data_IF_192900078193
#
_entry.id   IF_192900078193
#
_cell.length_a   1.000
_cell.length_b   1.000
_cell.length_c   1.000
_cell.angle_alpha   90.00
_cell.angle_beta   90.00
_cell.angle_gamma   90.00
#
_symmetry.space_group_name_H-M   'P 1'
#
loop_
_entity.id
_entity.type
_entity.pdbx_description
1 polymer ?
#
# COMPACT_ATOMS: atom_id res chain seq x y z
N UNK A 1 -9.93 21.44 3.98
CA UNK A 1 -8.83 21.40 2.86
C UNK A 1 -7.84 21.39 4.07
N UNK A 2 -8.25 20.95 5.45
CA UNK A 2 -7.11 20.75 6.37
C UNK A 2 -6.68 19.25 6.57
N UNK A 3 -6.74 18.44 6.42
CA UNK A 3 -6.19 16.68 6.19
C UNK A 3 -5.20 16.30 6.06
N UNK A 4 -4.34 17.10 5.07
CA UNK A 4 -3.14 16.58 4.51
C UNK A 4 -1.55 17.67 4.89
N UNK A 5 -2.05 18.59 6.09
CA UNK A 5 -0.92 19.56 6.57
C UNK A 5 -0.37 18.62 7.46
N UNK A 6 1.21 18.71 7.47
CA UNK A 6 1.95 18.14 8.37
C UNK A 6 2.80 16.75 8.05
N UNK A 7 1.76 15.86 7.14
CA UNK A 7 2.57 14.38 6.96
C UNK A 7 3.97 14.78 6.58
N UNK A 8 4.56 13.72 7.04
CA UNK A 8 5.65 13.30 6.55
C UNK A 8 6.16 12.36 5.48
N UNK A 9 7.11 12.57 4.68
CA UNK A 9 7.17 11.69 3.18
C UNK A 9 8.58 11.62 2.94
N UNK A 10 9.03 10.28 3.15
CA UNK A 10 10.68 10.50 2.72
C UNK A 10 10.72 9.78 1.07
N UNK A 11 11.06 10.39 0.16
CA UNK A 11 12.01 10.48 -0.36
C UNK A 11 13.55 10.44 -0.80
N UNK A 12 13.38 8.55 -1.62
CA UNK A 12 14.35 8.04 -1.40
C UNK A 12 15.08 7.58 -2.49
N UNK A 13 15.92 8.20 -3.73
CA UNK A 13 16.32 7.88 -4.85
C UNK A 13 17.54 8.82 -4.81
N UNK A 14 18.52 8.05 -5.66
CA UNK A 14 20.03 8.78 -6.07
C UNK A 14 20.23 9.85 -7.05
N UNK A 15 18.97 10.45 -8.03
CA UNK A 15 18.91 11.02 -8.52
C UNK A 15 18.37 12.74 -7.89
N UNK A 16 19.48 13.68 -7.58
CA UNK A 16 19.01 14.56 -6.80
C UNK A 16 18.27 15.78 -7.90
N UNK A 17 17.90 15.42 -9.48
CA UNK A 17 16.56 16.28 -9.98
C UNK A 17 15.58 15.84 -9.41
N UNK A 18 15.32 14.09 -9.61
CA UNK A 18 14.24 13.74 -9.35
C UNK A 18 13.87 13.84 -7.72
N UNK A 19 14.23 14.28 -6.66
CA UNK A 19 14.31 13.99 -5.43
C UNK A 19 13.90 15.57 -5.18
N UNK A 20 14.73 16.78 -5.72
CA UNK A 20 14.11 17.82 -6.04
C UNK A 20 12.86 18.36 -6.65
N UNK A 21 12.67 17.80 -7.37
CA UNK A 21 11.36 18.03 -8.48
C UNK A 21 9.83 17.10 -7.76
N UNK A 22 10.20 16.02 -6.69
CA UNK A 22 9.07 14.95 -6.01
C UNK A 22 9.21 16.35 -4.85
N UNK A 23 10.06 16.88 -4.37
CA UNK A 23 9.75 17.67 -2.86
C UNK A 23 9.31 18.96 -3.69
N UNK A 24 9.86 19.47 -4.41
CA UNK A 24 8.66 20.91 -4.97
C UNK A 24 7.26 20.53 -5.06
N UNK A 25 6.79 19.29 -5.99
CA UNK A 25 5.31 18.71 -6.36
C UNK A 25 4.58 19.07 -4.67
N UNK A 26 5.24 18.05 -3.30
CA UNK A 26 4.77 17.29 -2.50
C UNK A 26 4.70 18.16 -1.64
N UNK A 27 5.54 19.32 -1.29
CA UNK A 27 5.81 20.71 -0.50
C UNK A 27 4.59 21.88 -0.61
N UNK A 28 4.57 21.76 -2.12
CA UNK A 28 3.29 22.85 -2.66
C UNK A 28 1.89 22.05 -2.37
N UNK A 29 1.76 20.76 -2.17
CA UNK A 29 0.13 20.22 -1.67
C UNK A 29 0.56 20.22 0.20
N UNK A 30 1.51 20.75 0.70
CA UNK A 30 1.54 20.88 2.07
C UNK A 30 2.04 20.04 2.79
N UNK A 31 2.98 18.86 2.08
CA UNK A 31 3.33 17.82 2.85
C UNK A 31 4.96 18.05 3.61
N UNK A 32 5.85 17.79 4.57
CA UNK A 32 6.84 17.34 4.86
C UNK A 32 7.33 16.56 4.25
N UNK A 33 8.10 17.33 3.15
CA UNK A 33 9.17 16.18 2.71
C UNK A 33 11.10 16.37 3.02
N UNK A 34 11.09 14.90 3.39
CA UNK A 34 12.85 14.76 3.91
C UNK A 34 13.40 13.70 2.66
N UNK A 35 14.03 14.23 2.08
CA UNK A 35 15.24 13.44 0.93
C UNK A 35 16.33 12.94 1.24
N UNK A 36 16.38 11.39 0.87
CA UNK A 36 17.81 10.64 1.09
C UNK A 36 18.16 10.11 -0.33
N UNK A 37 19.27 9.51 -0.48
CA UNK A 37 20.56 9.88 -1.58
C UNK A 37 20.57 8.30 -2.08
N UNK A 38 20.01 7.39 -1.18
CA UNK A 38 20.61 5.86 -0.52
C UNK A 38 19.44 5.08 0.06
N UNK A 39 19.52 3.64 -0.16
CA UNK A 39 18.02 3.05 0.60
C UNK A 39 19.14 3.34 2.35
N UNK A 40 20.24 3.13 2.46
CA UNK A 40 21.10 3.19 3.72
C UNK A 40 20.65 4.08 4.39
N UNK A 41 20.78 5.51 3.51
CA UNK A 41 20.43 6.64 4.30
C UNK A 41 19.18 6.84 5.00
N UNK A 42 18.38 6.28 3.54
CA UNK A 42 16.69 6.52 4.28
C UNK A 42 16.08 5.68 5.34
N UNK A 43 16.87 3.97 5.01
CA UNK A 43 16.53 3.45 6.08
C UNK A 43 17.07 3.44 7.39
N UNK A 44 18.34 4.33 8.42
CA UNK A 44 18.55 4.66 8.74
C UNK A 44 17.75 5.73 9.59
N UNK A 45 17.21 6.67 8.58
CA UNK A 45 16.13 7.85 8.70
C UNK A 45 14.73 7.56 9.23
N UNK A 46 14.46 6.34 8.66
CA UNK A 46 12.87 5.39 9.21
C UNK A 46 13.38 4.92 10.46
N UNK A 47 14.44 4.47 11.08
CA UNK A 47 14.82 4.30 12.79
C UNK A 47 14.75 5.11 13.13
N UNK A 48 15.18 6.15 13.13
CA UNK A 48 15.18 7.34 14.01
C UNK A 48 13.89 8.44 14.02
N UNK A 49 12.71 8.27 13.04
CA UNK A 49 11.66 8.44 13.03
C UNK A 49 10.89 8.04 11.30
N UNK A 50 9.90 7.68 11.81
CA UNK A 50 9.17 7.13 11.00
C UNK A 50 8.29 8.14 9.71
N UNK A 51 8.04 7.87 8.25
CA UNK A 51 7.91 8.57 8.13
C UNK A 51 6.04 8.55 7.67
N UNK A 52 4.90 8.95 7.35
CA UNK A 52 3.97 8.24 6.70
C UNK A 52 3.81 7.95 5.68
N UNK A 53 4.39 8.12 4.81
CA UNK A 53 4.90 7.34 3.12
C UNK A 53 6.44 7.68 2.96
N UNK A 54 6.57 6.85 2.19
CA UNK A 54 7.86 6.95 1.14
C UNK A 54 7.86 6.27 0.09
N UNK A 55 8.69 7.02 -0.81
CA UNK A 55 8.89 7.17 -2.29
C UNK A 55 9.70 6.53 -2.38
N UNK A 56 10.28 5.38 -2.91
CA UNK A 56 11.48 4.66 -3.37
C UNK A 56 11.87 4.31 -4.87
N UNK A 57 13.10 4.76 -4.81
CA UNK A 57 13.46 4.28 -6.42
C UNK A 57 13.97 3.43 -6.60
N UNK A 58 13.51 2.34 -7.39
CA UNK A 58 14.17 0.83 -7.87
C UNK A 58 15.82 1.03 -8.26
N UNK A 59 16.13 1.92 -9.01
CA UNK A 59 17.14 1.84 -9.21
C UNK A 59 18.37 1.82 -9.24
N UNK A 60 18.89 2.31 -7.77
CA UNK A 60 19.96 3.01 -7.31
C UNK A 60 20.95 1.96 -6.99
N UNK A 61 22.43 3.30 -7.18
CA UNK A 61 23.64 1.95 -6.72
C UNK A 61 23.52 1.64 -5.59
N UNK A 62 24.37 0.38 -5.20
CA UNK A 62 24.33 -0.15 -4.08
C UNK A 62 23.30 -0.52 -3.41
N UNK A 63 22.26 -0.64 -2.44
CA UNK A 63 21.41 -1.63 -1.80
C UNK A 63 20.48 -0.87 -2.64
N UNK A 64 19.61 -1.64 -4.02
CA UNK A 64 18.79 -1.13 -5.21
C UNK A 64 17.20 -1.13 -3.71
N UNK A 65 16.20 -0.52 -4.86
CA UNK A 65 15.19 -0.53 -3.96
C UNK A 65 14.55 -1.73 -3.82
N UNK A 66 14.12 -2.81 -4.27
CA UNK A 66 13.74 -3.96 -3.75
C UNK A 66 14.37 -4.36 -2.37
N UNK A 67 15.77 -4.21 -2.21
CA UNK A 67 16.76 -5.01 -0.86
C UNK A 67 16.03 -3.87 -0.19
N UNK A 68 16.16 -2.37 -0.65
CA UNK A 68 15.74 -1.36 0.61
C UNK A 68 14.04 -1.57 1.37
N UNK A 69 13.13 -2.13 0.18
CA UNK A 69 11.96 -2.08 0.31
C UNK A 69 12.12 -3.43 1.40
N UNK A 70 12.42 -4.67 1.62
CA UNK A 70 12.76 -5.61 2.36
C UNK A 70 13.23 -5.52 3.76
N UNK A 71 13.99 -4.17 3.88
CA UNK A 71 14.63 -3.69 5.05
C UNK A 71 14.10 -3.14 5.84
N UNK A 72 13.28 -1.88 4.92
CA UNK A 72 12.09 -1.31 5.49
C UNK A 72 11.01 -2.17 6.24
N UNK A 73 10.69 -2.98 5.43
CA UNK A 73 9.34 -4.22 5.92
C UNK A 73 9.76 -4.86 6.72
N UNK A 74 11.50 -5.23 7.60
CA UNK A 74 11.32 -5.85 8.88
C UNK A 74 11.23 -4.14 9.92
N UNK A 75 11.40 -3.29 9.49
CA UNK A 75 11.21 -2.05 10.76
C UNK A 75 9.52 -1.86 10.93
N UNK A 76 8.76 -2.38 9.89
CA UNK A 76 7.04 -2.03 9.85
C UNK A 76 6.52 -1.93 8.51
N UNK A 77 5.03 -1.13 8.87
CA UNK A 77 4.23 -1.38 7.73
C UNK A 77 4.28 -0.04 7.22
N UNK A 78 5.12 1.16 7.32
CA UNK A 78 5.65 2.18 6.84
C UNK A 78 4.64 1.60 5.19
N UNK A 79 3.94 3.05 4.57
CA UNK A 79 3.36 2.67 3.38
C UNK A 79 4.69 3.01 2.32
N UNK A 80 4.51 2.56 1.21
CA UNK A 80 5.79 2.55 0.56
C UNK A 80 4.95 2.78 -1.01
N UNK A 81 5.49 4.03 -1.57
CA UNK A 81 5.18 3.71 -3.45
C UNK A 81 6.49 3.70 -3.56
N UNK A 82 6.89 2.44 -4.67
CA UNK A 82 7.53 2.41 -5.41
C UNK A 82 7.96 3.66 -6.62
N UNK A 83 9.02 4.17 -7.16
CA UNK A 83 9.42 4.82 -8.04
C UNK A 83 10.00 4.58 -9.43
N UNK A 84 10.38 4.02 -10.94
CA UNK A 84 10.49 3.46 -11.33
C UNK A 84 11.14 3.98 -12.66
N UNK A 85 12.05 3.85 -13.15
CA UNK A 85 12.34 3.77 -14.74
C UNK A 85 12.10 2.74 -15.65
N UNK A 86 11.58 1.57 -14.95
CA UNK A 86 11.19 0.07 -15.63
C UNK A 86 9.58 0.46 -15.73
N UNK A 87 8.96 0.12 -17.00
CA UNK A 87 7.71 -0.09 -17.64
C UNK A 87 7.68 -1.64 -17.53
N UNK A 88 8.07 -2.24 -17.17
CA UNK A 88 7.98 -3.61 -17.98
C UNK A 88 7.17 -4.20 -16.75
N UNK A 89 5.96 -4.89 -17.09
CA UNK A 89 4.89 -5.49 -15.95
C UNK A 89 5.52 -6.13 -15.01
N UNK A 90 6.65 -6.76 -15.30
CA UNK A 90 7.43 -7.67 -14.28
C UNK A 90 7.65 -7.05 -13.36
N UNK A 91 8.75 -6.01 -13.69
CA UNK A 91 9.26 -5.13 -12.38
C UNK A 91 8.10 -4.65 -11.64
N UNK A 92 6.97 -4.32 -11.83
CA UNK A 92 5.69 -3.64 -11.38
C UNK A 92 5.18 -4.84 -10.42
N UNK A 93 5.16 -6.01 -10.76
CA UNK A 93 4.63 -7.24 -9.65
C UNK A 93 5.86 -7.41 -8.88
N UNK A 94 7.09 -7.83 -9.26
CA UNK A 94 7.86 -8.05 -8.05
C UNK A 94 7.63 -6.92 -6.72
N UNK A 95 7.78 -5.28 -7.13
CA UNK A 95 7.56 -4.40 -6.34
C UNK A 95 6.63 -5.24 -5.29
N UNK A 96 5.41 -4.80 -5.58
CA UNK A 96 4.51 -5.44 -5.02
C UNK A 96 4.33 -7.05 -4.21
N UNK A 97 4.72 -7.40 -5.37
CA UNK A 97 5.10 -8.71 -4.26
C UNK A 97 6.29 -8.85 -3.07
N UNK A 98 6.51 -8.34 -3.12
CA UNK A 98 7.46 -7.74 -2.07
C UNK A 98 7.09 -6.68 -1.04
N UNK A 99 6.10 -6.39 -1.18
CA UNK A 99 5.12 -5.50 -0.10
C UNK A 99 5.13 -4.41 -0.15
N UNK A 100 5.39 -3.05 -1.85
CA UNK A 100 4.82 -2.63 -2.34
C UNK A 100 3.45 -1.92 -2.08
N UNK A 101 2.79 -0.74 -1.80
CA UNK A 101 1.50 -1.02 -2.01
C UNK A 101 1.46 -0.25 -2.83
N UNK A 102 2.33 0.65 -3.58
CA UNK A 102 1.72 1.30 -4.92
C UNK A 102 2.98 1.28 -5.56
N UNK A 103 2.87 1.67 -7.14
CA UNK A 103 4.69 2.05 -7.77
C UNK A 103 3.87 3.58 -8.85
N UNK A 104 4.90 4.18 -9.33
CA UNK A 104 5.03 5.02 -10.31
C UNK A 104 6.12 4.88 -11.44
N UNK A 105 5.92 5.62 -12.31
CA UNK A 105 6.72 5.15 -13.57
C UNK A 105 7.17 6.75 -13.80
N UNK A 106 8.27 6.48 -14.21
CA UNK A 106 9.26 7.74 -14.51
C UNK A 106 8.92 7.25 -16.14
N UNK A 107 9.30 8.57 -16.80
CA UNK A 107 8.75 10.36 -16.40
C UNK A 107 7.33 10.03 -16.05
N UNK A 108 6.72 10.68 -14.83
CA UNK A 108 5.26 11.06 -14.37
C UNK A 108 5.16 12.33 -14.05
N UNK A 109 3.75 12.43 -14.60
CA UNK A 109 3.00 13.61 -14.04
C UNK A 109 3.09 14.01 -13.10
N UNK A 110 3.12 15.44 -12.53
CA UNK A 110 2.65 15.98 -11.31
C UNK A 110 1.20 15.44 -10.37
N UNK A 111 0.10 15.81 -11.31
CA UNK A 111 -1.19 14.83 -10.51
C UNK A 111 -0.66 13.52 -10.51
N UNK A 112 -0.16 12.98 -11.21
CA UNK A 112 -0.18 11.59 -10.82
C UNK A 112 0.40 11.08 -9.77
N UNK A 113 1.24 11.39 -9.27
CA UNK A 113 2.08 11.67 -8.07
C UNK A 113 1.66 12.52 -6.79
N UNK A 114 0.74 13.63 -6.57
CA UNK A 114 0.45 13.43 -6.10
C UNK A 114 -1.04 12.66 -6.07
N UNK A 115 -1.81 12.45 -7.35
CA UNK A 115 -3.07 11.54 -6.75
C UNK A 115 -2.97 10.37 -6.15
N UNK A 116 -1.59 9.53 -6.26
CA UNK A 116 -0.92 8.42 -5.88
C UNK A 116 -1.01 8.62 -4.25
N UNK A 117 0.23 9.74 -4.04
CA UNK A 117 0.04 10.06 -2.70
C UNK A 117 -0.77 10.03 -2.00
N UNK A 118 -1.83 10.95 -2.21
CA UNK A 118 -3.13 11.21 -1.51
C UNK A 118 -3.51 10.02 -1.42
N UNK A 119 -3.61 8.86 -2.20
CA UNK A 119 -4.64 7.69 -2.21
C UNK A 119 -4.11 7.32 -1.18
N UNK A 120 -2.91 6.79 -1.08
CA UNK A 120 -2.11 5.77 -0.25
C UNK A 120 -1.88 6.73 1.53
N UNK A 121 -2.37 8.10 1.36
CA UNK A 121 -1.55 8.75 2.75
C UNK A 121 -3.19 8.95 3.14
N UNK A 122 -4.25 9.16 2.41
CA UNK A 122 -5.43 9.18 3.14
C UNK A 122 -6.22 8.23 4.20
N UNK A 123 -5.81 7.66 4.20
CA UNK A 123 -6.30 6.51 5.39
C UNK A 123 -5.57 6.93 6.99
N UNK A 124 -4.77 7.74 7.23
CA UNK A 124 -4.53 7.97 8.45
C UNK A 124 -5.53 9.45 8.88
N UNK A 125 -6.24 9.93 7.97
CA UNK A 125 -7.22 10.44 7.97
C UNK A 125 -8.69 10.50 8.32
N UNK A 126 -9.13 9.12 8.37
CA UNK A 126 -10.19 8.68 8.95
C UNK A 126 -9.95 8.16 10.52
N UNK A 127 -9.68 8.88 11.17
CA UNK A 127 -9.81 9.19 12.63
C UNK A 127 -10.93 10.24 13.12
N UNK A 128 -11.83 10.68 11.73
CA UNK A 128 -12.87 11.00 11.97
C UNK A 128 -14.05 10.08 11.71
N UNK A 129 -15.09 8.93 12.85
CA UNK A 129 -15.56 8.31 12.92
C UNK A 129 -16.43 7.34 11.57
N UNK A 130 -15.54 6.44 11.65
CA UNK A 130 -16.88 5.31 11.39
C UNK A 130 -18.28 4.77 12.25
N UNK A 131 -18.89 5.37 11.88
CA UNK A 131 -20.29 5.10 12.52
C UNK A 131 -20.55 3.38 13.22
N UNK A 132 -20.06 3.03 14.35
CA UNK A 132 -19.99 1.65 15.51
C UNK A 132 -19.21 0.67 14.34
N UNK A 133 -18.14 0.10 14.65
CA UNK A 133 -17.36 -1.16 15.33
C UNK A 133 -16.09 -1.29 14.01
N UNK A 134 -15.22 -0.61 13.97
CA UNK A 134 -14.05 -0.93 13.33
C UNK A 134 -13.87 -2.32 13.75
N UNK A 135 -14.74 -2.76 13.90
CA UNK A 135 -14.05 -4.67 13.71
C UNK A 135 -15.17 -5.22 13.44
N UNK A 136 -14.25 -6.12 12.07
CA UNK A 136 -15.05 -7.29 11.26
C UNK A 136 -14.63 -8.54 11.97
N UNK A 137 -15.58 -9.52 12.02
CA UNK A 137 -15.29 -11.09 12.47
C UNK A 137 -15.96 -11.95 12.06
N UNK A 138 -15.27 -12.99 11.15
CA UNK A 138 -15.54 -14.11 10.42
C UNK A 138 -15.14 -15.50 11.61
N UNK A 139 -15.33 -16.58 11.03
CA UNK A 139 -14.76 -17.34 11.60
C UNK A 139 -12.86 -17.50 11.51
N UNK A 140 -12.47 -18.04 12.70
CA UNK A 140 -10.78 -17.73 12.45
C UNK A 140 -9.97 -15.91 12.09
N UNK A 141 -11.37 -15.29 11.83
CA UNK A 141 -10.55 -14.08 11.74
C UNK A 141 -11.13 -12.81 12.03
N UNK A 142 -10.65 -12.00 12.65
CA UNK A 142 -10.63 -10.42 13.00
C UNK A 142 -9.98 -9.95 12.91
N UNK A 143 -10.62 -8.39 11.79
CA UNK A 143 -10.12 -7.37 11.43
C UNK A 143 -10.26 -6.22 12.52
N UNK A 144 -9.44 -5.30 12.62
CA UNK A 144 -9.72 -4.00 13.42
C UNK A 144 -8.85 -3.24 12.50
N UNK A 145 -10.22 -2.26 11.95
CA UNK A 145 -9.69 -1.00 11.43
C UNK A 145 -8.91 0.24 11.81
N UNK A 146 -9.49 0.35 13.13
CA UNK A 146 -8.79 1.43 13.86
C UNK A 146 -7.59 1.23 14.79
N UNK A 147 -6.91 0.04 14.56
CA UNK A 147 -5.91 -0.29 15.12
C UNK A 147 -4.55 -0.95 14.05
N UNK A 148 -5.61 -1.03 12.60
CA UNK A 148 -5.25 -1.82 11.81
C UNK A 148 -4.47 -2.88 12.10
N UNK A 149 -4.92 -3.50 13.10
CA UNK A 149 -4.29 -4.85 13.11
C UNK A 149 -5.53 -5.99 12.49
N UNK A 150 -4.73 -7.32 12.21
CA UNK A 150 -5.64 -8.70 12.09
C UNK A 150 -5.54 -10.01 12.87
N UNK A 151 -6.15 -10.52 13.20
CA UNK A 151 -6.13 -11.49 13.79
C UNK A 151 -6.62 -12.63 13.14
N UNK A 152 -5.59 -14.05 13.21
CA UNK A 152 -5.98 -15.46 12.62
C UNK A 152 -5.86 -16.16 13.45
N UNK A 153 -6.74 -17.29 13.70
CA UNK A 153 -6.71 -18.43 14.62
C UNK A 153 -6.47 -17.54 15.59
N UNK A 154 -6.18 -16.45 16.15
CA UNK A 154 -5.50 -15.92 17.76
C UNK A 154 -4.00 -15.25 17.21
N UNK A 155 -3.54 -15.69 16.22
CA UNK A 155 -2.11 -14.95 16.33
C UNK A 155 -2.35 -13.44 15.29
N UNK A 156 -1.61 -12.47 15.95
CA UNK A 156 -1.42 -11.40 15.05
C UNK A 156 -0.85 -11.43 13.92
N UNK A 157 -1.42 -11.27 12.23
CA UNK A 157 -1.01 -11.30 11.38
C UNK A 157 -0.36 -10.11 10.40
N UNK A 158 0.50 -9.50 10.60
CA UNK A 158 1.24 -8.03 10.47
C UNK A 158 0.97 -8.26 8.45
N UNK A 159 0.18 -7.29 7.86
CA UNK A 159 0.11 -7.20 6.75
C UNK A 159 -0.15 -5.41 6.77
N UNK A 160 0.21 -5.33 5.16
CA UNK A 160 0.82 -4.14 4.69
C UNK A 160 -1.21 -3.21 4.95
N UNK A 161 -0.55 -2.28 4.86
CA UNK A 161 -2.20 -1.39 5.05
C UNK A 161 -3.36 -1.45 3.79
N UNK A 162 -3.09 -1.68 2.55
CA UNK A 162 -3.58 -2.09 1.25
C UNK A 162 -4.33 -3.15 1.63
N UNK A 163 -3.59 -4.90 1.74
CA UNK A 163 -3.92 -5.29 2.24
C UNK A 163 -5.25 -5.83 3.19
N UNK A 164 -4.90 -4.50 4.23
CA UNK A 164 -5.62 -4.75 5.28
C UNK A 164 -6.93 -4.30 5.12
N UNK A 165 -7.12 -3.34 4.23
CA UNK A 165 -8.54 -2.62 3.46
C UNK A 165 -8.88 -3.24 2.38
N UNK A 166 -8.51 -4.00 1.79
CA UNK A 166 -8.82 -4.53 0.54
C UNK A 166 -9.53 -6.35 1.43
N UNK A 167 -8.22 -6.77 2.10
CA UNK A 167 -9.55 -7.88 3.14
C UNK A 167 -10.27 -7.75 4.09
N UNK A 168 -10.58 -6.30 4.84
CA UNK A 168 -11.64 -5.38 5.27
C UNK A 168 -12.85 -5.62 4.48
N UNK A 169 -12.50 -4.65 3.18
CA UNK A 169 -13.55 -4.70 2.38
C UNK A 169 -14.94 -5.81 1.59
N UNK A 170 -13.39 -6.74 0.98
CA UNK A 170 -14.18 -8.15 1.10
C UNK A 170 -14.68 -8.80 2.05
N UNK A 171 -14.26 -8.95 3.10
CA UNK A 171 -15.26 -9.48 4.51
C UNK A 171 -16.98 -9.21 4.91
N UNK A 172 -16.35 -7.51 4.68
CA UNK A 172 -17.70 -7.00 5.16
C UNK A 172 -18.55 -6.79 4.00
N UNK A 173 -18.36 -7.40 3.03
CA UNK A 173 -19.22 -7.84 1.84
C UNK A 173 -19.25 -9.22 1.46
N UNK A 174 -19.53 -10.65 2.25
CA UNK A 174 -19.31 -12.09 1.91
C UNK A 174 -20.04 -11.99 0.95
N UNK A 175 -19.94 -13.34 0.38
CA UNK A 175 -20.58 -13.80 -1.20
C UNK A 175 -20.97 -12.52 -2.27
N UNK A 176 -20.46 -11.29 -1.98
CA UNK A 176 -20.68 -10.56 -3.54
C UNK A 176 -19.39 -10.46 -4.00
N UNK A 177 -20.16 -10.50 -5.60
CA UNK A 177 -18.78 -10.23 -6.16
C UNK A 177 -17.82 -8.59 -6.78
N UNK A 178 -17.17 -8.53 -6.72
CA UNK A 178 -16.47 -7.14 -7.50
C UNK A 178 -15.15 -7.58 -8.46
N UNK A 179 -15.62 -6.16 -9.12
CA UNK A 179 -15.00 -6.33 -10.49
C UNK A 179 -13.37 -6.30 -9.69
N UNK A 180 -12.56 -6.27 -10.60
CA UNK A 180 -10.79 -5.85 -10.43
C UNK A 180 -11.21 -3.70 -10.57
N UNK A 181 -11.72 -3.53 -11.53
CA UNK A 181 -11.82 -2.37 -11.08
C UNK A 181 -12.58 -1.84 -10.03
N UNK A 182 -13.84 -2.03 -10.04
CA UNK A 182 -14.18 -1.94 -8.56
C UNK A 182 -13.74 -2.03 -7.29
N UNK A 183 -12.67 -3.15 -6.86
CA UNK A 183 -11.68 -2.93 -6.07
C UNK A 183 -10.38 -1.99 -6.14
N UNK A 184 -10.28 -1.82 -7.50
CA UNK A 184 -8.95 -0.53 -7.40
C UNK A 184 -9.50 0.74 -6.91
N UNK A 185 -10.96 1.07 -7.61
CA UNK A 185 -11.55 2.39 -7.07
C UNK A 185 -11.66 2.40 -5.41
N UNK A 186 -12.38 1.51 -5.20
CA UNK A 186 -12.86 1.14 -3.39
C UNK A 186 -11.22 1.59 -2.72
N UNK A 187 -10.20 0.58 -3.08
CA UNK A 187 -9.22 0.78 -2.23
C UNK A 187 -7.95 1.54 -2.30
N UNK A 188 -8.11 2.09 -3.99
CA UNK A 188 -6.84 3.12 -4.27
C UNK A 188 -7.53 4.49 -4.38
N UNK A 189 -8.55 4.31 -4.81
CA UNK A 189 -9.66 5.87 -5.59
C UNK A 189 -9.50 5.63 -6.78
N UNK A 190 -10.83 6.44 -7.18
CA UNK A 190 -11.19 6.69 -8.82
C UNK A 190 -10.16 7.68 -9.23
N UNK A 191 -9.35 7.92 -8.93
CA UNK A 191 -7.64 8.92 -9.22
C UNK A 191 -6.41 8.08 -9.63
N UNK A 192 -7.13 7.17 -8.90
CA UNK A 192 -5.76 5.89 -9.51
C UNK A 192 -5.93 5.37 -10.40
N UNK A 193 -4.16 5.69 -11.10
CA UNK A 193 -4.07 5.74 -12.46
C UNK A 193 -3.11 3.98 -12.92
N UNK A 194 -3.45 3.20 -12.02
CA UNK A 194 -3.06 1.85 -11.90
C UNK A 194 -3.15 0.97 -12.38
N UNK A 195 -2.98 -0.01 -12.98
CA UNK A 195 -3.42 -1.15 -13.57
C UNK A 195 -4.32 -2.10 -12.74
N UNK A 196 -5.61 -2.86 -13.06
CA UNK A 196 -6.14 -3.59 -12.38
C UNK A 196 -5.04 -4.64 -12.10
N UNK A 197 -4.37 -4.92 -12.54
CA UNK A 197 -3.23 -6.19 -11.93
C UNK A 197 -2.65 -5.82 -10.38
N UNK A 198 -3.02 -4.69 -10.28
CA UNK A 198 -2.83 -4.51 -8.79
C UNK A 198 -3.20 -5.25 -7.80
N UNK A 199 -4.53 -5.12 -8.01
CA UNK A 199 -5.58 -6.03 -6.96
C UNK A 199 -5.19 -7.50 -7.50
N UNK A 200 -4.79 -8.29 -8.32
CA UNK A 200 -4.30 -10.03 -8.36
C UNK A 200 -3.35 -9.66 -7.46
N UNK A 201 -2.23 -9.08 -7.57
CA UNK A 201 -1.21 -8.90 -6.87
C UNK A 201 -1.35 -9.17 -4.84
N UNK A 202 -2.11 -8.00 -4.57
CA UNK A 202 -2.14 -7.96 -3.22
C UNK A 202 -3.51 -9.10 -3.09
N UNK A 203 -4.46 -9.73 -3.76
CA UNK A 203 -5.23 -10.93 -3.59
C UNK A 203 -4.47 -11.89 -3.40
N UNK A 204 -3.22 -12.57 -4.47
CA UNK A 204 -2.50 -13.45 -4.06
C UNK A 204 -2.01 -13.65 -2.57
N UNK A 205 -0.73 -12.29 -2.64
CA UNK A 205 -0.34 -11.95 -1.22
C UNK A 205 -1.27 -12.80 -0.01
N UNK A 206 -2.43 -12.04 0.19
CA UNK A 206 -3.77 -12.11 1.43
C UNK A 206 -3.90 -13.75 1.18
N UNK A 207 -3.92 -14.34 0.00
CA UNK A 207 -4.40 -15.84 -0.12
C UNK A 207 -3.22 -16.56 0.52
N UNK A 208 -1.56 -16.48 0.09
CA UNK A 208 -0.72 -16.58 0.74
C UNK A 208 -0.41 -16.97 2.39
N UNK A 209 -1.12 -15.86 3.08
CA UNK A 209 -1.15 -15.30 4.60
C UNK A 209 -2.28 -16.51 5.00
N UNK A 210 -2.98 -16.61 4.02
CA UNK A 210 -4.22 -16.97 4.83
C UNK A 210 -4.78 -18.48 4.43
N UNK A 211 -3.98 -19.58 4.14
CA UNK A 211 -3.69 -20.61 3.32
C UNK A 211 -4.57 -21.58 4.02
N UNK A 212 -4.94 -21.70 5.15
CA UNK A 212 -5.47 -22.54 6.23
C UNK A 212 -6.74 -22.96 5.67
N UNK A 213 -6.60 -24.60 5.33
CA UNK A 213 -7.76 -25.31 5.05
C UNK A 213 -9.14 -25.61 6.14
N UNK A 214 -8.72 -24.96 7.07
CA UNK A 214 -9.79 -24.68 7.72
C UNK A 214 -10.20 -23.45 8.39
N UNK A 215 -9.76 -22.40 7.54
CA UNK A 215 -10.57 -21.30 7.61
C UNK A 215 -12.26 -21.55 7.66
N UNK A 216 -13.11 -21.88 7.01
CA UNK A 216 -14.53 -22.01 7.41
C UNK A 216 -14.85 -20.51 6.17
N UNK A 217 -13.88 -20.11 5.05
CA UNK A 217 -14.03 -19.10 4.64
C UNK A 217 -13.14 -18.98 2.88
N UNK A 218 -12.90 -18.62 1.88
CA UNK A 218 -12.10 -18.30 1.12
C UNK A 218 -12.13 -17.09 0.24
N UNK A 219 -11.00 -16.59 -0.29
CA UNK A 219 -11.06 -15.18 -1.03
C UNK A 219 -11.03 -15.87 -2.30
N UNK A 220 -12.25 -15.93 -2.95
CA UNK A 220 -12.68 -16.98 -4.45
C UNK A 220 -12.34 -15.61 -5.86
N UNK A 221 -12.05 -16.47 -6.60
CA UNK A 221 -12.05 -15.90 -7.96
C UNK A 221 -13.01 -16.02 -8.88
N UNK A 222 -13.81 -15.25 -9.26
CA UNK A 222 -14.96 -15.33 -10.91
C UNK A 222 -14.22 -14.97 -11.68
N UNK A 223 -14.00 -16.41 -12.30
CA UNK A 223 -13.37 -15.56 -13.83
C UNK A 223 -13.87 -14.97 -14.53
N UNK A 224 -13.07 -13.98 -15.22
CA UNK A 224 -13.75 -13.10 -16.16
C UNK A 224 -14.19 -11.88 -15.32
N UNK A 225 -14.62 -12.27 -14.07
CA UNK A 225 -15.18 -10.93 -13.43
C UNK A 225 -14.33 -10.10 -12.19
N UNK A 226 -13.66 -10.89 -11.24
CA UNK A 226 -13.13 -10.76 -10.34
C UNK A 226 -12.97 -11.39 -9.09
N UNK A 227 -13.16 -10.43 -8.03
CA UNK A 227 -13.19 -11.63 -6.14
C UNK A 227 -14.14 -11.56 -5.52
N UNK A 228 -14.50 -12.41 -4.74
CA UNK A 228 -15.47 -12.33 -3.77
C UNK A 228 -14.90 -13.28 -2.37
N UNK A 229 -15.46 -12.46 -1.67
CA UNK A 229 -15.03 -13.53 -0.30
C UNK A 229 -15.99 -14.34 0.23
N UNK A 230 -15.84 -15.65 0.04
CA UNK A 230 -17.28 -16.52 0.35
C UNK A 230 -16.99 -17.08 1.74
N UNK A 231 -18.39 -17.09 2.37
CA UNK A 231 -18.56 -17.54 3.36
C UNK A 231 -18.88 -19.49 3.52
N UNK A 232 -18.33 -20.32 4.02
CA UNK A 232 -18.87 -21.84 3.68
C UNK A 232 -20.38 -21.76 5.20
#
# INVERSE_FOLDING_TARGET
MEGFMNRKIFVIDDDENIRELISLYLKKEGYIVETYESGEAGIEAIKASAPDLVLLDIMMPGMDGYDTLKEIRKLGQVPVIMVTAKDETFDKVLGLELGADDYIVKPFEPKELTARVKAVTRRFQNTEKPEAEGIVSVPNLTINMTDYNVTYFGDVIELPPKEIELLNYLVSHPNRVFTREQLLDHIWGYDFFGETRTVDVHIKRLREKFDRSDNGWEIKTVWGVGYKFKLE
#
